data_IF_837951706496
#
_entry.id   IF_837951706496
#
_cell.length_a   1.000
_cell.length_b   1.000
_cell.length_c   1.000
_cell.angle_alpha   90.00
_cell.angle_beta   90.00
_cell.angle_gamma   90.00
#
_symmetry.space_group_name_H-M   'P 1'
#
loop_
_entity.id
_entity.type
_entity.pdbx_description
1 polymer ?
2 polymer ?
3 polymer ?
4 non-polymer ?
5 non-polymer ?
6 water ?
#
loop_
_entity_poly.entity_id
_entity_poly.type
_entity_poly.pdbx_seq_one_letter_code
_entity_poly.pdbx_strand_id
1 'polydeoxyribonucleotide' '(DG)(DT)(DT)(DC)(DA)(DA)(DG)(DG)(DC)(DC)(DA)(DG)' ?
2 'polydeoxyribonucleotide' '(DC)(DT)(DG)(DG)(DC)(DC)(DT)(DT)(DG)(DA)(DA)(DC)' ?
#
# COMPACT_ATOMS: atom_id res chain seq x y z
N UNK C 10 9.52 0.72 12.26
CA UNK C 10 8.73 1.94 11.94
C UNK C 10 7.25 1.57 11.82
N UNK C 11 6.41 2.59 11.67
CA UNK C 11 4.97 2.39 11.55
C UNK C 11 4.47 2.58 10.13
N UNK C 12 3.52 1.73 9.75
CA UNK C 12 2.92 1.79 8.44
C UNK C 12 2.25 3.15 8.29
N UNK C 13 2.59 3.89 7.23
CA UNK C 13 1.98 5.22 7.03
C UNK C 13 0.47 5.14 6.80
N UNK C 14 -0.04 3.94 6.53
CA UNK C 14 -1.46 3.77 6.28
C UNK C 14 -2.28 3.39 7.51
N UNK C 15 -1.84 2.36 8.24
CA UNK C 15 -2.59 1.90 9.40
C UNK C 15 -1.83 1.91 10.73
N UNK C 16 -0.52 2.16 10.69
CA UNK C 16 0.26 2.20 11.92
C UNK C 16 0.83 0.87 12.38
N UNK C 17 0.49 -0.21 11.69
CA UNK C 17 0.99 -1.53 12.05
C UNK C 17 2.50 -1.62 11.74
N UNK C 18 3.13 -2.69 12.21
CA UNK C 18 4.56 -2.90 11.99
C UNK C 18 4.95 -3.00 10.52
N UNK C 19 5.91 -2.19 10.10
CA UNK C 19 6.39 -2.21 8.73
C UNK C 19 7.17 -3.51 8.52
N UNK C 20 7.07 -4.11 7.33
CA UNK C 20 7.79 -5.35 7.05
C UNK C 20 8.84 -5.18 5.95
N UNK C 21 8.88 -4.00 5.34
CA UNK C 21 9.84 -3.71 4.29
C UNK C 21 9.26 -2.71 3.31
N UNK C 22 9.98 -2.41 2.23
CA UNK C 22 9.43 -1.48 1.25
C UNK C 22 8.39 -2.22 0.43
N UNK C 23 7.25 -1.57 0.21
CA UNK C 23 6.19 -2.17 -0.58
C UNK C 23 5.53 -1.12 -1.45
N UNK C 24 5.74 -1.26 -2.75
CA UNK C 24 5.15 -0.35 -3.73
C UNK C 24 5.47 1.12 -3.50
N UNK C 25 6.75 1.45 -3.35
CA UNK C 25 7.14 2.84 -3.19
C UNK C 25 7.64 3.27 -1.82
N UNK C 26 7.21 2.59 -0.77
CA UNK C 26 7.64 2.95 0.58
C UNK C 26 7.40 1.85 1.61
N UNK C 27 7.91 2.07 2.81
CA UNK C 27 7.75 1.11 3.90
C UNK C 27 6.29 1.01 4.30
N UNK C 28 5.78 -0.22 4.40
CA UNK C 28 4.39 -0.45 4.82
C UNK C 28 4.34 -1.78 5.57
N UNK C 29 3.21 -2.05 6.21
CA UNK C 29 3.03 -3.31 6.92
C UNK C 29 2.71 -4.37 5.87
N UNK C 30 2.79 -5.63 6.26
CA UNK C 30 2.52 -6.74 5.36
C UNK C 30 1.06 -6.76 4.90
N UNK C 31 0.13 -6.46 5.80
CA UNK C 31 -1.28 -6.48 5.43
C UNK C 31 -1.60 -5.44 4.36
N UNK C 32 -1.06 -4.23 4.50
CA UNK C 32 -1.32 -3.19 3.52
C UNK C 32 -0.69 -3.52 2.17
N UNK C 33 0.44 -4.21 2.19
CA UNK C 33 1.08 -4.63 0.95
C UNK C 33 0.12 -5.60 0.23
N UNK C 34 -0.40 -6.57 0.99
CA UNK C 34 -1.32 -7.54 0.42
C UNK C 34 -2.58 -6.89 -0.11
N UNK C 35 -3.12 -5.95 0.67
CA UNK C 35 -4.34 -5.23 0.32
C UNK C 35 -4.18 -4.43 -0.98
N UNK C 36 -3.08 -3.70 -1.10
CA UNK C 36 -2.82 -2.90 -2.29
C UNK C 36 -2.66 -3.82 -3.51
N UNK C 37 -1.90 -4.90 -3.36
CA UNK C 37 -1.68 -5.86 -4.44
C UNK C 37 -3.01 -6.43 -4.93
N UNK C 38 -3.80 -6.94 -3.99
CA UNK C 38 -5.12 -7.51 -4.27
C UNK C 38 -5.96 -6.50 -5.04
N UNK C 39 -6.06 -5.30 -4.47
CA UNK C 39 -6.85 -4.22 -5.05
C UNK C 39 -6.46 -3.89 -6.49
N UNK C 40 -5.21 -3.51 -6.70
CA UNK C 40 -4.75 -3.14 -8.03
C UNK C 40 -4.74 -4.27 -9.05
N UNK C 41 -4.33 -5.47 -8.65
CA UNK C 41 -4.29 -6.59 -9.59
C UNK C 41 -5.64 -6.89 -10.22
N UNK C 42 -6.70 -6.82 -9.42
CA UNK C 42 -8.04 -7.14 -9.89
C UNK C 42 -8.95 -5.95 -10.13
N UNK C 43 -8.38 -4.75 -10.18
CA UNK C 43 -9.15 -3.55 -10.42
C UNK C 43 -10.35 -3.47 -9.47
N UNK C 44 -10.12 -3.80 -8.20
CA UNK C 44 -11.19 -3.76 -7.20
C UNK C 44 -11.70 -2.34 -7.02
N UNK C 45 -13.02 -2.21 -6.92
CA UNK C 45 -13.65 -0.90 -6.74
C UNK C 45 -14.47 -0.92 -5.46
N UNK C 46 -14.07 -0.11 -4.48
CA UNK C 46 -14.77 -0.06 -3.21
C UNK C 46 -15.64 1.18 -3.08
N UNK C 47 -16.53 1.15 -2.10
CA UNK C 47 -17.43 2.27 -1.84
C UNK C 47 -17.56 2.50 -0.33
N UNK C 48 -17.32 3.74 0.09
CA UNK C 48 -17.42 4.10 1.50
C UNK C 48 -18.86 4.45 1.83
N UNK C 49 -19.35 3.92 2.94
CA UNK C 49 -20.72 4.18 3.37
C UNK C 49 -20.76 5.47 4.18
N UNK C 50 -19.61 5.87 4.70
CA UNK C 50 -19.52 7.09 5.49
C UNK C 50 -19.32 8.28 4.56
N UNK C 51 -18.35 9.14 4.87
CA UNK C 51 -18.10 10.31 4.05
C UNK C 51 -16.73 10.29 3.38
N UNK C 52 -16.29 9.10 2.98
CA UNK C 52 -15.01 8.93 2.31
C UNK C 52 -13.85 9.61 3.03
N UNK C 53 -13.86 9.54 4.36
CA UNK C 53 -12.80 10.15 5.16
C UNK C 53 -12.60 9.38 6.46
N UNK C 54 -12.96 8.10 6.44
CA UNK C 54 -12.82 7.25 7.61
C UNK C 54 -11.37 7.18 8.08
N UNK C 55 -11.18 7.11 9.40
CA UNK C 55 -9.85 7.03 9.98
C UNK C 55 -9.37 5.59 9.86
N UNK C 56 -8.12 5.42 9.44
CA UNK C 56 -7.57 4.08 9.29
C UNK C 56 -6.55 3.77 10.38
N UNK C 57 -6.72 2.63 11.03
CA UNK C 57 -5.78 2.19 12.06
C UNK C 57 -5.74 0.67 12.04
N UNK C 58 -4.82 0.09 12.81
CA UNK C 58 -4.67 -1.36 12.82
C UNK C 58 -5.98 -2.11 13.07
N UNK C 59 -6.82 -1.61 13.97
CA UNK C 59 -8.08 -2.28 14.28
C UNK C 59 -9.27 -1.88 13.42
N UNK C 60 -9.11 -0.90 12.54
CA UNK C 60 -10.22 -0.46 11.69
C UNK C 60 -9.96 -0.56 10.18
N UNK C 61 -8.70 -0.76 9.80
CA UNK C 61 -8.34 -0.83 8.39
C UNK C 61 -9.22 -1.79 7.59
N UNK C 62 -9.74 -2.81 8.27
CA UNK C 62 -10.58 -3.80 7.62
C UNK C 62 -12.04 -3.35 7.47
N UNK C 63 -12.42 -2.30 8.19
CA UNK C 63 -13.78 -1.78 8.16
C UNK C 63 -14.16 -1.09 6.86
N UNK C 64 -13.25 -0.30 6.30
CA UNK C 64 -13.57 0.37 5.05
C UNK C 64 -12.44 0.30 4.03
N UNK C 65 -12.50 -0.68 3.12
CA UNK C 65 -11.45 -0.80 2.11
C UNK C 65 -11.35 0.45 1.24
N UNK C 66 -12.48 1.12 1.00
CA UNK C 66 -12.46 2.33 0.18
C UNK C 66 -11.50 3.35 0.77
N UNK C 67 -11.70 3.72 2.03
CA UNK C 67 -10.81 4.69 2.65
C UNK C 67 -9.42 4.13 2.87
N UNK C 68 -9.30 2.82 3.05
CA UNK C 68 -7.97 2.25 3.25
C UNK C 68 -7.20 2.45 1.94
N UNK C 69 -7.86 2.16 0.82
CA UNK C 69 -7.23 2.32 -0.49
C UNK C 69 -6.92 3.79 -0.82
N UNK C 70 -7.82 4.70 -0.44
CA UNK C 70 -7.58 6.12 -0.69
C UNK C 70 -6.31 6.52 0.06
N UNK C 71 -6.19 6.05 1.30
CA UNK C 71 -5.02 6.38 2.10
C UNK C 71 -3.75 5.79 1.47
N UNK C 72 -3.84 4.55 0.98
CA UNK C 72 -2.69 3.92 0.34
C UNK C 72 -2.16 4.82 -0.77
N UNK C 73 -3.07 5.33 -1.59
CA UNK C 73 -2.69 6.21 -2.69
C UNK C 73 -2.18 7.54 -2.16
N UNK C 74 -2.89 8.07 -1.18
CA UNK C 74 -2.52 9.34 -0.57
C UNK C 74 -1.09 9.34 -0.04
N UNK C 75 -0.73 8.31 0.72
CA UNK C 75 0.61 8.23 1.30
C UNK C 75 1.71 7.97 0.28
N UNK C 76 1.33 7.62 -0.95
CA UNK C 76 2.35 7.39 -1.97
C UNK C 76 2.54 6.00 -2.55
N UNK C 77 1.70 5.03 -2.20
CA UNK C 77 1.87 3.70 -2.78
C UNK C 77 1.66 3.79 -4.29
N UNK C 78 2.57 3.17 -5.04
CA UNK C 78 2.54 3.25 -6.50
C UNK C 78 1.89 2.14 -7.30
N UNK C 79 0.93 2.54 -8.13
CA UNK C 79 0.22 1.61 -8.99
C UNK C 79 1.18 0.94 -9.97
N UNK C 80 2.21 1.67 -10.40
CA UNK C 80 3.18 1.14 -11.35
C UNK C 80 4.06 0.03 -10.78
N UNK C 81 4.06 -0.13 -9.46
CA UNK C 81 4.87 -1.19 -8.83
C UNK C 81 4.13 -2.53 -8.89
N UNK C 82 2.83 -2.49 -9.19
CA UNK C 82 2.02 -3.71 -9.34
C UNK C 82 2.23 -4.10 -10.80
N UNK C 83 2.71 -5.32 -11.03
CA UNK C 83 3.02 -5.78 -12.39
C UNK C 83 1.85 -6.35 -13.20
N UNK C 84 1.61 -5.73 -14.36
CA UNK C 84 0.55 -6.14 -15.27
C UNK C 84 0.73 -7.59 -15.71
N UNK C 85 1.95 -7.96 -16.07
CA UNK C 85 2.24 -9.32 -16.52
C UNK C 85 2.56 -10.26 -15.36
N UNK C 86 2.25 -9.82 -14.14
CA UNK C 86 2.49 -10.62 -12.94
C UNK C 86 3.84 -11.33 -12.91
N UNK C 87 4.85 -10.71 -13.50
CA UNK C 87 6.20 -11.27 -13.53
C UNK C 87 6.69 -11.49 -12.09
N UNK C 88 7.45 -12.56 -11.89
CA UNK C 88 7.97 -12.91 -10.56
C UNK C 88 9.38 -12.41 -10.31
N UNK C 89 9.73 -12.29 -9.04
CA UNK C 89 11.06 -11.86 -8.63
C UNK C 89 11.69 -10.65 -9.28
N UNK C 90 13.02 -10.70 -9.41
CA UNK C 90 13.75 -9.60 -10.00
C UNK C 90 13.71 -8.34 -9.15
N UNK C 91 13.72 -7.19 -9.81
CA UNK C 91 13.70 -5.90 -9.12
C UNK C 91 13.15 -4.88 -10.10
N UNK C 92 12.21 -4.04 -9.64
CA UNK C 92 11.64 -3.03 -10.52
C UNK C 92 12.47 -1.75 -10.60
N UNK C 93 11.95 -0.75 -11.32
CA UNK C 93 12.64 0.52 -11.51
C UNK C 93 12.81 1.35 -10.24
N UNK C 94 12.19 0.93 -9.14
CA UNK C 94 12.30 1.66 -7.88
C UNK C 94 13.41 1.09 -7.00
N UNK C 95 14.12 0.10 -7.52
CA UNK C 95 15.19 -0.52 -6.78
C UNK C 95 16.15 0.50 -6.20
N UNK C 96 16.78 1.33 -7.05
CA UNK C 96 17.72 2.34 -6.57
C UNK C 96 17.09 3.31 -5.57
N UNK C 97 15.87 3.75 -5.85
CA UNK C 97 15.16 4.67 -4.96
C UNK C 97 15.17 4.14 -3.52
N UNK C 98 14.77 2.88 -3.36
CA UNK C 98 14.73 2.27 -2.04
C UNK C 98 16.12 2.29 -1.39
N UNK C 99 17.15 2.07 -2.20
CA UNK C 99 18.53 2.07 -1.71
C UNK C 99 18.88 3.45 -1.17
N UNK C 100 18.34 4.49 -1.80
CA UNK C 100 18.58 5.86 -1.38
C UNK C 100 17.82 6.18 -0.10
N UNK C 101 16.55 5.78 -0.05
CA UNK C 101 15.71 6.03 1.12
C UNK C 101 16.31 5.36 2.36
N UNK C 102 16.93 4.19 2.16
CA UNK C 102 17.54 3.46 3.26
C UNK C 102 18.72 4.24 3.85
N UNK C 103 19.61 4.69 2.98
CA UNK C 103 20.79 5.44 3.40
C UNK C 103 20.40 6.65 4.25
N UNK C 104 19.77 7.63 3.61
CA UNK C 104 19.33 8.85 4.29
C UNK C 104 18.72 8.55 5.66
X LIG D 1 -0.56 -0.95 7.17
X LIG E 1 -14.47 5.26 4.27
X LIG F 1 -17.65 2.15 5.22
X LIG F 1 -17.90 1.34 4.18
X LIG F 1 -17.09 3.21 5.04
X LIG F 1 -18.05 1.74 6.61
#
# INVERSE_FOLDING_TARGET
>C
GEFGDEDLEELCPVCGDKVSGYHYGLLTCESCKGFFKRTVQNNKRYTCIENQNCQIDKTQRKRCPYCRFQKCLSVGMKLEAVRADRMRGGRNKFGPMYKRDRALKQQKKALIR
>D hetero
1 ZN ZN
>E hetero
1 ZN ZN
>F hetero
1 ACT C O OXT CH3
#
